data_IF_136410244843
#
_entry.id   IF_136410244843
#
_cell.length_a   1.000
_cell.length_b   1.000
_cell.length_c   1.000
_cell.angle_alpha   90.00
_cell.angle_beta   90.00
_cell.angle_gamma   90.00
#
_symmetry.space_group_name_H-M   'P 1'
#
loop_
_entity.id
_entity.type
_entity.pdbx_description
1 polymer ?
#
# COMPACT_ATOMS: atom_id res chain seq x y z
N UNK A 1 -10.04 -4.56 -17.66
CA UNK A 1 -10.77 -4.43 -16.24
C UNK A 1 -12.14 -5.01 -16.36
N UNK A 2 -12.24 -6.08 -16.08
CA UNK A 2 -13.97 -6.47 -16.47
C UNK A 2 -14.49 -7.10 -15.11
N UNK A 3 -13.77 -6.26 -13.81
CA UNK A 3 -14.52 -6.65 -12.86
C UNK A 3 -14.55 -8.08 -12.06
N UNK A 4 -14.09 -9.26 -12.47
CA UNK A 4 -14.09 -10.27 -12.15
C UNK A 4 -13.02 -10.42 -10.91
N UNK A 5 -12.20 -9.61 -10.67
CA UNK A 5 -11.17 -9.78 -9.17
C UNK A 5 -11.52 -8.22 -8.71
N UNK A 6 -12.27 -8.53 -7.02
CA UNK A 6 -11.68 -7.57 -6.30
C UNK A 6 -10.27 -7.40 -5.82
N UNK A 7 -10.26 -5.87 -5.85
CA UNK A 7 -8.30 -5.36 -5.66
C UNK A 7 -8.41 -5.42 -4.27
N UNK A 8 -7.98 -6.70 -3.57
CA UNK A 8 -7.24 -7.11 -2.61
C UNK A 8 -6.20 -6.56 -2.05
N UNK A 9 -5.45 -5.76 -2.94
CA UNK A 9 -4.18 -5.85 -2.65
C UNK A 9 -3.99 -4.38 -2.65
N UNK A 10 -4.34 -3.74 -3.40
CA UNK A 10 -4.81 -2.16 -2.99
C UNK A 10 -5.17 -1.93 -1.32
N UNK A 11 -6.63 -2.61 -1.41
CA UNK A 11 -6.65 -2.81 0.28
C UNK A 11 -5.66 -3.27 1.11
N UNK A 12 -4.74 -4.38 0.78
CA UNK A 12 -4.13 -4.71 2.00
C UNK A 12 -2.87 -3.84 2.70
N UNK A 13 -2.46 -2.72 0.91
CA UNK A 13 -1.29 -2.17 1.30
C UNK A 13 -1.63 -1.06 2.25
N UNK A 14 -2.96 -0.56 1.77
CA UNK A 14 -3.81 1.02 2.05
C UNK A 14 -3.55 0.84 3.96
N UNK A 15 -4.36 -0.35 4.38
CA UNK A 15 -4.37 -0.47 5.60
C UNK A 15 -3.32 -0.86 6.42
N UNK A 16 -2.02 -1.41 5.56
CA UNK A 16 -0.58 -1.75 6.36
C UNK A 16 -0.03 -0.28 6.09
N UNK A 17 -0.08 0.39 5.24
CA UNK A 17 0.36 1.70 5.43
C UNK A 17 -0.38 3.06 6.40
N UNK A 18 -1.57 2.86 6.49
CA UNK A 18 -2.26 3.25 7.70
C UNK A 18 -1.74 3.25 8.89
N UNK A 19 -1.66 1.67 9.25
CA UNK A 19 -1.28 1.69 10.74
C UNK A 19 0.21 2.11 11.34
N UNK A 20 1.03 2.51 9.98
CA UNK A 20 2.27 2.99 10.41
C UNK A 20 2.13 4.75 10.30
N UNK A 21 1.18 5.28 9.77
CA UNK A 21 1.03 6.85 10.19
C UNK A 21 1.16 7.59 8.38
N UNK A 22 1.39 6.78 7.42
CA UNK A 22 1.32 6.78 6.14
C UNK A 22 -0.13 7.08 5.25
N UNK A 23 -1.14 8.35 5.17
CA UNK A 23 -1.70 8.38 4.68
C UNK A 23 -2.51 8.28 3.21
N UNK A 24 -3.33 7.26 2.81
CA UNK A 24 -3.50 7.53 1.31
C UNK A 24 -4.60 8.04 0.73
N UNK A 25 -3.92 8.89 -0.23
CA UNK A 25 -4.28 10.13 -1.05
C UNK A 25 -5.43 9.19 -2.13
N UNK A 26 -4.92 8.06 -2.69
CA UNK A 26 -5.86 7.74 -3.89
C UNK A 26 -5.21 6.38 -4.20
N UNK A 27 -6.64 5.63 -4.86
CA UNK A 27 -6.26 4.27 -5.43
C UNK A 27 -6.53 4.35 -6.51
N UNK A 28 -5.31 3.62 -7.24
CA UNK A 28 -6.11 3.67 -9.14
C UNK A 28 -5.71 2.68 -9.92
N UNK A 29 -6.35 2.28 -10.42
CA UNK A 29 -6.25 0.78 -11.19
C UNK A 29 -6.08 1.57 -12.98
N UNK A 30 -5.36 1.06 -13.43
CA UNK A 30 -4.90 1.32 -14.76
C UNK A 30 -4.56 0.15 -15.83
N UNK A 31 -4.94 -0.02 -16.93
CA UNK A 31 -4.56 -1.13 -17.72
C UNK A 31 -2.86 -1.38 -17.77
N UNK A 32 -2.51 -2.52 -18.41
CA UNK A 32 -1.60 -3.03 -18.81
C UNK A 32 -1.25 -2.46 -20.03
N UNK A 33 -1.05 -1.30 -19.93
CA UNK A 33 -0.83 -0.11 -21.51
C UNK A 33 0.64 0.55 -21.03
N UNK A 34 1.36 0.56 -21.73
CA UNK A 34 3.15 1.20 -21.57
C UNK A 34 2.68 2.51 -21.38
N UNK A 35 1.95 3.52 -22.60
CA UNK A 35 1.34 4.88 -22.35
C UNK A 35 0.62 5.41 -20.96
N UNK A 36 -0.13 4.81 -20.84
CA UNK A 36 -1.07 4.83 -19.68
C UNK A 36 -0.58 4.65 -18.16
N UNK A 37 0.55 3.63 -18.17
CA UNK A 37 1.34 3.49 -16.98
C UNK A 37 2.51 4.56 -16.57
N UNK A 38 3.12 5.09 -18.02
CA UNK A 38 3.85 6.53 -17.98
C UNK A 38 3.01 7.69 -17.44
N UNK A 39 2.08 7.83 -18.10
CA UNK A 39 1.32 9.28 -17.86
C UNK A 39 0.95 9.19 -16.65
N UNK A 40 0.29 8.14 -15.96
CA UNK A 40 0.25 7.79 -14.60
C UNK A 40 1.77 8.23 -13.44
N UNK A 41 2.54 7.56 -13.94
CA UNK A 41 3.38 7.64 -12.95
C UNK A 41 4.49 9.37 -12.80
N UNK A 42 3.80 9.78 -13.97
CA UNK A 42 4.24 11.39 -14.52
C UNK A 42 3.40 12.25 -13.80
N UNK A 43 1.81 11.94 -13.63
CA UNK A 43 1.29 12.71 -13.00
C UNK A 43 0.86 12.95 -11.74
N UNK A 44 1.79 11.49 -11.23
CA UNK A 44 2.23 11.52 -9.51
C UNK A 44 3.27 12.18 -8.97
N UNK A 45 4.39 11.92 -10.09
CA UNK A 45 5.64 12.71 -9.33
C UNK A 45 6.06 14.00 -9.15
N UNK A 46 6.37 14.04 -7.56
CA UNK A 46 6.35 15.32 -6.88
C UNK A 46 4.96 15.46 -6.58
N UNK A 47 3.86 15.05 -6.54
CA UNK A 47 3.07 15.44 -6.04
C UNK A 47 2.38 14.68 -4.76
N UNK A 48 3.07 12.78 -4.79
CA UNK A 48 2.93 12.29 -3.31
C UNK A 48 4.30 11.69 -3.21
N UNK A 49 4.80 11.54 -1.95
CA UNK A 49 5.75 10.97 -1.26
C UNK A 49 6.15 9.66 -2.07
N UNK A 50 5.03 8.44 -1.97
CA UNK A 50 5.12 7.45 -2.29
C UNK A 50 4.02 6.54 -3.44
N UNK A 51 4.42 5.94 -4.38
CA UNK A 51 3.34 5.97 -5.14
C UNK A 51 3.79 4.52 -4.97
N UNK A 52 2.92 3.04 -4.50
CA UNK A 52 3.13 1.55 -4.39
C UNK A 52 2.35 1.09 -5.41
N UNK A 53 3.07 0.62 -6.55
CA UNK A 53 2.70 -0.21 -8.18
C UNK A 53 2.62 -1.98 -7.79
N UNK A 54 1.57 -2.38 -7.85
CA UNK A 54 1.03 -3.98 -7.68
C UNK A 54 0.96 -4.39 -9.02
N UNK A 55 1.23 -5.89 -9.52
CA UNK A 55 1.27 -6.36 -10.26
C UNK A 55 2.38 -5.94 -12.15
N UNK A 56 2.03 -6.63 -13.38
CA UNK A 56 3.04 -6.51 -14.48
C UNK A 56 4.14 -7.13 -14.13
N UNK A 57 5.03 -8.10 -13.02
CA UNK A 57 6.71 -8.09 -12.64
C UNK A 57 6.71 -9.85 -13.50
N UNK A 58 5.52 -10.16 -13.56
CA UNK A 58 5.72 -11.58 -14.48
C UNK A 58 6.78 -11.99 -15.37
N UNK A 59 6.70 -12.94 -16.11
CA UNK A 59 7.81 -13.52 -17.02
C UNK A 59 6.92 -13.11 -18.45
N UNK A 60 5.53 -13.37 -18.56
CA UNK A 60 4.65 -13.18 -19.85
C UNK A 60 4.65 -11.55 -20.61
N UNK A 61 4.30 -11.98 -21.48
CA UNK A 61 4.29 -10.85 -22.84
C UNK A 61 3.53 -9.58 -22.32
N UNK A 62 2.15 -9.79 -21.19
CA UNK A 62 1.15 -8.74 -20.77
C UNK A 62 2.34 -8.31 -19.66
N UNK A 63 3.16 -8.43 -18.93
CA UNK A 63 3.64 -8.44 -17.70
C UNK A 63 4.58 -7.25 -18.15
N UNK A 64 4.10 -5.78 -17.93
CA UNK A 64 4.51 -4.58 -19.12
C UNK A 64 5.18 -3.77 -17.52
N UNK A 65 5.12 -4.05 -17.01
CA UNK A 65 5.17 -2.81 -15.52
C UNK A 65 6.27 -2.75 -15.27
N UNK A 66 7.57 -3.80 -15.95
CA UNK A 66 9.37 -3.88 -15.25
C UNK A 66 9.68 -2.97 -16.40
N UNK A 67 9.47 -3.70 -16.80
CA UNK A 67 10.03 -2.90 -18.63
C UNK A 67 9.40 -1.47 -18.50
N UNK A 68 8.52 -0.91 -18.47
CA UNK A 68 7.96 0.02 -18.38
C UNK A 68 8.26 1.19 -17.51
N UNK A 69 8.33 0.59 -16.02
CA UNK A 69 8.90 1.33 -15.15
C UNK A 69 10.64 1.61 -14.94
N UNK A 70 11.50 0.23 -15.77
CA UNK A 70 12.26 0.85 -16.12
C UNK A 70 13.10 1.65 -16.90
N UNK A 71 12.00 1.95 -17.80
CA UNK A 71 12.09 3.22 -19.03
C UNK A 71 11.41 4.74 -18.17
N UNK A 72 10.43 4.59 -17.37
CA UNK A 72 9.90 5.51 -16.49
C UNK A 72 11.64 6.58 -15.81
N UNK A 73 12.39 5.70 -15.52
CA UNK A 73 14.00 6.11 -14.67
C UNK A 73 14.60 6.38 -15.85
N UNK A 74 14.87 6.19 -17.17
CA UNK A 74 15.79 5.98 -18.26
C UNK A 74 16.94 5.15 -17.24
N UNK A 75 16.61 3.86 -17.20
CA UNK A 75 17.94 3.30 -16.68
C UNK A 75 17.45 1.52 -17.59
N UNK A 76 18.49 1.13 -17.07
CA UNK A 76 18.61 -0.60 -17.76
C UNK A 76 18.58 -1.73 -16.99
N UNK A 77 18.22 -2.92 -17.34
CA UNK A 77 17.65 -3.87 -17.02
C UNK A 77 18.85 -5.12 -16.72
N UNK A 78 19.48 -5.36 -15.79
CA UNK A 78 20.69 -5.84 -15.03
C UNK A 78 20.06 -7.09 -14.44
N UNK A 79 20.90 -8.44 -13.94
CA UNK A 79 20.52 -9.48 -13.61
C UNK A 79 21.14 -9.39 -12.30
N UNK A 80 20.25 -9.34 -10.95
CA UNK A 80 20.77 -9.47 -9.51
C UNK A 80 20.83 -10.66 -9.17
N UNK A 81 22.24 -10.94 -8.68
CA UNK A 81 22.58 -12.29 -8.61
C UNK A 81 22.01 -12.99 -7.12
N UNK A 82 21.51 -12.20 -6.57
CA UNK A 82 20.73 -12.85 -5.07
C UNK A 82 19.56 -13.36 -5.85
N UNK A 83 18.93 -12.35 -6.25
CA UNK A 83 17.69 -12.28 -6.42
C UNK A 83 17.65 -14.06 -7.92
N UNK A 84 18.87 -13.99 -8.47
CA UNK A 84 19.04 -14.85 -9.63
C UNK A 84 19.18 -16.24 -8.93
N UNK A 85 19.81 -16.22 -7.56
CA UNK A 85 20.21 -17.66 -6.31
C UNK A 85 18.85 -18.06 -6.18
N UNK A 86 18.22 -17.15 -5.46
CA UNK A 86 16.76 -17.41 -4.58
C UNK A 86 15.85 -18.11 -5.96
N UNK A 87 15.68 -17.67 -7.00
CA UNK A 87 14.63 -17.92 -8.02
C UNK A 87 15.55 -19.44 -8.91
N UNK A 88 16.63 -19.35 -8.61
CA UNK A 88 16.96 -21.06 -8.95
C UNK A 88 16.76 -21.81 -7.84
N UNK A 89 17.15 -21.65 -6.62
CA UNK A 89 17.04 -22.54 -5.60
C UNK A 89 15.23 -23.40 -5.18
N UNK A 90 14.16 -21.76 -5.80
CA UNK A 90 13.16 -21.97 -5.47
C UNK A 90 12.80 -22.98 -6.66
N UNK A 91 13.43 -22.87 -8.57
CA UNK A 91 12.66 -23.77 -9.67
C UNK A 91 13.43 -25.12 -9.66
N UNK A 92 14.87 -25.04 -8.95
CA UNK A 92 15.19 -26.56 -9.38
C UNK A 92 15.42 -27.11 -7.92
N UNK A 93 15.46 -26.75 -6.25
CA UNK A 93 15.21 -27.09 -5.31
C UNK A 93 13.91 -27.45 -4.52
N UNK A 94 12.97 -26.74 -4.90
CA UNK A 94 11.59 -26.58 -4.15
C UNK A 94 10.85 -27.96 -6.01
N UNK A 95 10.73 -26.98 -6.78
CA UNK A 95 10.23 -27.23 -8.17
C UNK A 95 10.41 -28.63 -8.71
N UNK A 96 12.02 -29.25 -8.60
CA UNK A 96 12.66 -30.16 -9.54
C UNK A 96 12.15 -29.77 -10.25
N UNK A 97 12.63 -28.86 -10.94
CA UNK A 97 12.71 -28.84 -12.44
C UNK A 97 13.49 -27.90 -12.49
N UNK A 98 14.36 -28.02 -14.01
CA UNK A 98 15.39 -27.02 -14.58
C UNK A 98 15.05 -25.48 -14.63
N UNK A 99 16.21 -24.98 -14.51
CA UNK A 99 15.62 -23.07 -14.58
C UNK A 99 15.29 -23.32 -15.84
N UNK A 100 14.97 -22.38 -16.83
CA UNK A 100 14.68 -21.77 -17.99
C UNK A 100 15.08 -20.42 -18.17
N UNK A 101 15.29 -19.64 -19.18
CA UNK A 101 15.47 -18.58 -19.31
C UNK A 101 14.50 -17.82 -19.15
N UNK A 102 13.19 -17.75 -18.92
CA UNK A 102 11.91 -17.13 -18.80
C UNK A 102 11.99 -16.86 -17.01
N UNK A 103 12.57 -18.22 -16.19
CA UNK A 103 12.79 -17.93 -14.74
C UNK A 103 14.06 -17.29 -14.23
N UNK A 104 15.29 -17.30 -15.00
CA UNK A 104 16.50 -15.93 -15.12
C UNK A 104 15.98 -14.63 -15.30
N UNK A 105 15.23 -14.91 -16.01
CA UNK A 105 14.63 -12.99 -16.72
C UNK A 105 13.57 -12.58 -15.43
N UNK A 106 13.72 -13.27 -14.54
CA UNK A 106 12.90 -12.96 -13.45
C UNK A 106 13.74 -12.16 -12.44
N UNK A 107 15.12 -12.26 -12.39
CA UNK A 107 16.02 -11.76 -11.93
C UNK A 107 16.75 -10.21 -12.29
N UNK A 108 15.98 -9.74 -13.82
CA UNK A 108 16.28 -8.82 -14.33
C UNK A 108 15.19 -7.49 -13.19
N UNK A 109 16.15 -6.60 -13.05
CA UNK A 109 15.74 -5.46 -12.19
C UNK A 109 16.19 -3.85 -12.49
N UNK A 110 15.79 -3.06 -12.66
CA UNK A 110 16.39 -1.68 -13.39
C UNK A 110 17.93 -1.61 -12.63
N UNK A 111 19.24 -1.17 -12.88
CA UNK A 111 20.53 -1.23 -12.47
C UNK A 111 20.34 -0.44 -11.23
N UNK A 112 19.89 0.86 -11.06
CA UNK A 112 19.86 1.65 -10.09
C UNK A 112 18.69 1.44 -8.99
N UNK A 113 18.13 -0.07 -8.59
CA UNK A 113 17.18 -0.11 -8.37
C UNK A 113 17.14 -0.54 -6.75
N UNK A 114 16.59 0.03 -5.18
CA UNK A 114 16.66 -1.45 -4.39
C UNK A 114 16.24 -2.19 -3.96
N UNK A 115 16.46 -3.47 -4.76
CA UNK A 115 15.61 -4.81 -4.42
C UNK A 115 14.92 -4.68 -3.31
N UNK A 116 13.72 -5.02 -3.26
CA UNK A 116 13.45 -5.64 -2.08
C UNK A 116 13.02 -6.95 -2.37
N UNK A 117 13.69 -8.13 -1.18
CA UNK A 117 13.89 -9.45 -1.43
C UNK A 117 12.67 -10.34 -1.34
N UNK A 118 12.29 -10.84 -1.98
CA UNK A 118 10.50 -11.90 -2.36
C UNK A 118 11.22 -13.20 -1.51
N UNK A 119 11.24 -13.46 -0.87
CA UNK A 119 11.55 -14.84 -0.30
C UNK A 119 10.69 -16.22 -0.29
N UNK A 120 9.48 -15.53 -0.89
CA UNK A 120 8.10 -16.75 -0.76
C UNK A 120 7.82 -16.55 -2.72
N UNK A 121 8.54 -15.86 -3.06
CA UNK A 121 8.15 -15.63 -4.65
C UNK A 121 9.30 -15.65 -5.69
N UNK A 122 9.33 -15.47 -6.65
CA UNK A 122 10.22 -14.91 -7.87
C UNK A 122 10.31 -14.01 -8.65
N UNK A 123 9.17 -13.45 -8.20
CA UNK A 123 9.28 -11.37 -8.81
C UNK A 123 9.68 -10.85 -7.59
N UNK A 124 10.96 -9.95 -7.64
CA UNK A 124 11.90 -8.97 -6.69
C UNK A 124 10.59 -7.98 -6.32
N UNK A 125 10.40 -7.50 -4.98
CA UNK A 125 10.23 -5.67 -5.59
C UNK A 125 11.02 -4.63 -5.60
N UNK A 126 10.63 -3.66 -6.44
CA UNK A 126 11.93 -2.71 -7.00
C UNK A 126 11.41 -1.50 -6.31
N UNK A 127 12.37 -0.59 -5.73
CA UNK A 127 12.21 0.31 -4.82
C UNK A 127 13.23 1.79 -5.66
N UNK A 128 12.33 2.99 -6.09
CA UNK A 128 13.05 3.61 -7.40
C UNK A 128 12.71 5.34 -6.80
N UNK A 129 13.99 6.12 -6.78
CA UNK A 129 13.37 7.10 -6.64
C UNK A 129 13.31 8.29 -7.48
N UNK A 130 12.41 9.15 -7.88
CA UNK A 130 12.61 10.18 -9.28
C UNK A 130 11.95 11.58 -8.22
N UNK A 131 12.49 12.80 -8.46
CA UNK A 131 12.50 14.04 -7.54
C UNK A 131 12.29 13.49 -6.63
N UNK A 132 11.17 13.89 -5.80
CA UNK A 132 10.40 13.68 -4.05
C UNK A 132 9.40 12.51 -3.87
N UNK A 133 9.76 11.65 -4.88
CA UNK A 133 8.54 10.73 -4.99
C UNK A 133 9.53 9.86 -5.26
N UNK A 134 8.88 8.52 -4.17
CA UNK A 134 9.47 7.03 -4.10
C UNK A 134 8.54 6.46 -5.03
N UNK A 135 8.64 5.02 -5.66
CA UNK A 135 8.04 4.67 -6.51
C UNK A 135 8.86 3.36 -6.53
N UNK A 136 7.18 2.06 -5.69
CA UNK A 136 7.75 0.70 -5.07
C UNK A 136 6.90 -0.11 -6.17
N UNK A 137 7.69 -1.12 -7.26
CA UNK A 137 6.66 -1.76 -7.70
C UNK A 137 7.02 -3.60 -7.18
N UNK A 138 5.75 -4.10 -7.31
CA UNK A 138 5.61 -5.44 -6.31
C UNK A 138 5.03 -6.53 -7.27
N UNK A 139 5.13 -7.84 -6.83
CA UNK A 139 4.39 -8.54 -7.61
C UNK A 139 2.75 -8.43 -7.35
N UNK A 140 1.78 -8.72 -8.63
CA UNK A 140 0.39 -9.02 -8.24
C UNK A 140 -0.18 -10.33 -6.83
N UNK A 141 0.64 -11.31 -7.35
CA UNK A 141 0.55 -12.16 -6.12
C UNK A 141 0.38 -12.38 -4.93
N UNK A 142 -0.81 -12.18 -4.20
CA UNK A 142 -1.20 -11.61 -3.08
C UNK A 142 -0.40 -11.64 -1.81
N UNK A 143 0.16 -12.99 -1.60
CA UNK A 143 0.88 -13.24 -0.88
C UNK A 143 2.26 -12.88 -0.93
N UNK A 144 2.73 -13.07 -2.13
CA UNK A 144 4.11 -12.55 -2.31
C UNK A 144 4.47 -10.89 -2.16
N UNK A 145 3.18 -9.94 -2.76
CA UNK A 145 3.00 -8.24 -2.46
C UNK A 145 3.22 -8.35 -0.53
N UNK A 146 2.03 -9.19 0.01
CA UNK A 146 2.13 -9.02 1.37
C UNK A 146 3.16 -9.44 2.11
N UNK A 147 3.97 -10.17 1.71
CA UNK A 147 5.48 -10.46 2.79
C UNK A 147 6.05 -9.17 1.79
N UNK A 148 6.28 -8.67 1.04
CA UNK A 148 7.03 -7.33 0.83
C UNK A 148 6.48 -6.31 1.62
N UNK A 149 5.51 -6.21 1.30
CA UNK A 149 4.87 -5.02 2.27
C UNK A 149 5.56 -4.88 3.50
N UNK A 150 5.07 -6.12 4.24
CA UNK A 150 5.42 -6.79 5.94
C UNK A 150 6.76 -6.64 6.55
N UNK A 151 7.22 -6.94 5.43
CA UNK A 151 8.86 -7.38 5.61
C UNK A 151 10.08 -6.45 4.91
N UNK A 152 10.13 -5.90 3.78
CA UNK A 152 10.56 -4.85 3.30
C UNK A 152 10.15 -3.55 3.34
N UNK A 153 8.65 -3.27 2.40
CA UNK A 153 8.31 -1.71 2.71
C UNK A 153 8.26 -1.19 3.82
N UNK A 154 7.63 -1.60 4.96
CA UNK A 154 7.02 -0.99 6.34
C UNK A 154 8.36 -0.90 6.98
N UNK A 155 9.36 -2.03 7.43
CA UNK A 155 10.20 -1.66 7.85
C UNK A 155 11.29 -0.23 7.24
N UNK A 156 11.17 -0.16 6.19
CA UNK A 156 11.83 0.70 5.49
C UNK A 156 11.71 2.27 5.15
N UNK A 157 10.00 2.29 5.36
CA UNK A 157 9.48 3.66 5.59
C UNK A 157 9.75 4.14 7.05
N UNK A 158 9.63 3.07 8.18
CA UNK A 158 9.52 3.14 9.58
C UNK A 158 11.16 3.86 9.63
N UNK A 159 12.32 3.44 9.11
CA UNK A 159 13.69 3.63 9.38
C UNK A 159 13.61 4.89 8.40
N UNK A 160 13.16 5.34 7.11
CA UNK A 160 13.80 6.19 6.37
C UNK A 160 12.97 7.44 6.53
N UNK A 161 11.83 7.16 7.05
CA UNK A 161 10.56 8.52 6.82
C UNK A 161 10.31 8.98 8.70
N UNK A 162 10.46 9.95 8.90
CA UNK A 162 9.56 10.97 9.89
C UNK A 162 8.00 10.68 9.38
N UNK A 163 6.84 10.19 10.08
CA UNK A 163 6.11 9.80 10.08
C UNK A 163 4.90 10.67 10.90
N UNK A 164 3.66 11.32 11.21
CA UNK A 164 2.68 11.45 12.13
C UNK A 164 2.27 9.63 12.68
N UNK A 165 2.23 9.67 14.32
CA UNK A 165 1.03 8.30 14.31
C UNK A 165 -0.67 8.81 13.72
N UNK A 166 -1.44 7.66 13.64
CA UNK A 166 -2.64 7.74 13.03
C UNK A 166 -3.54 7.05 14.03
N UNK A 167 -4.54 6.96 14.93
CA UNK A 167 -4.84 6.23 15.74
C UNK A 167 -6.34 6.25 15.33
N UNK A 168 -7.07 4.84 14.93
CA UNK A 168 -8.49 4.88 14.85
C UNK A 168 -9.06 4.13 15.84
N UNK A 169 -10.26 4.65 16.33
CA UNK A 169 -11.55 4.10 17.40
C UNK A 169 -12.77 4.02 16.49
N UNK A 170 -13.27 2.82 16.53
CA UNK A 170 -14.61 2.67 15.67
C UNK A 170 -15.69 2.24 16.61
N UNK A 171 -16.67 3.06 17.06
CA UNK A 171 -17.40 3.04 18.21
C UNK A 171 -18.91 2.30 17.36
N UNK A 172 -19.77 1.31 17.81
CA UNK A 172 -20.61 0.70 16.85
C UNK A 172 -21.93 1.71 17.58
N UNK A 173 -22.94 1.44 16.46
CA UNK A 173 -24.28 2.27 17.48
C UNK A 173 -25.10 1.48 16.41
N UNK A 174 -26.71 1.03 17.03
CA UNK A 174 -27.77 0.25 16.98
C UNK A 174 -28.85 0.69 16.72
N UNK A 175 -29.84 0.28 15.63
CA UNK A 175 -30.73 0.56 16.09
C UNK A 175 -31.47 1.96 15.02
N UNK A 176 -30.47 2.94 14.68
CA UNK A 176 -30.55 4.25 13.85
C UNK A 176 -30.15 4.45 13.26
N UNK A 177 -31.05 5.21 11.77
CA UNK A 177 -30.56 5.35 11.23
C UNK A 177 -29.03 6.70 10.95
N UNK A 178 -28.17 6.71 10.09
CA UNK A 178 -27.43 7.59 9.42
C UNK A 178 -27.73 9.27 10.02
N UNK A 179 -28.50 9.56 9.54
CA UNK A 179 -29.07 10.90 9.89
C UNK A 179 -29.38 11.58 11.15
N UNK A 180 -30.56 10.47 12.42
CA UNK A 180 -30.83 10.35 13.80
C UNK A 180 -29.55 10.35 14.68
N UNK A 181 -28.45 9.59 14.21
CA UNK A 181 -27.12 9.25 14.75
C UNK A 181 -26.74 10.40 14.91
N UNK A 182 -26.52 11.31 13.32
CA UNK A 182 -25.80 12.22 13.25
C UNK A 182 -26.30 13.78 13.82
N UNK A 183 -27.49 13.98 13.98
CA UNK A 183 -28.52 14.80 14.55
C UNK A 183 -28.28 14.46 16.16
N UNK A 184 -28.42 13.09 16.60
CA UNK A 184 -28.16 12.82 18.41
C UNK A 184 -26.56 13.42 18.95
N UNK A 185 -25.79 13.42 17.99
CA UNK A 185 -24.24 13.36 18.33
C UNK A 185 -23.46 14.95 17.76
N UNK A 186 -24.36 15.79 17.38
CA UNK A 186 -23.74 16.97 16.18
C UNK A 186 -23.28 17.86 17.75
N UNK A 187 -24.16 18.02 18.76
CA UNK A 187 -22.91 19.23 19.70
C UNK A 187 -21.79 17.93 19.96
N UNK A 188 -21.46 16.93 20.47
CA UNK A 188 -20.76 16.20 20.37
C UNK A 188 -19.19 16.30 19.10
N UNK A 189 -19.66 16.02 18.30
CA UNK A 189 -19.15 16.36 17.16
C UNK A 189 -18.47 17.63 16.83
N UNK A 190 -19.33 18.71 16.99
CA UNK A 190 -18.76 20.01 16.82
C UNK A 190 -17.46 20.03 17.59
N UNK A 191 -17.59 19.80 18.97
CA UNK A 191 -16.96 19.83 20.03
C UNK A 191 -15.43 18.37 20.29
N UNK A 192 -15.39 17.94 18.88
CA UNK A 192 -14.31 16.93 18.92
C UNK A 192 -12.85 17.53 18.80
N UNK A 193 -11.80 17.24 19.35
CA UNK A 193 -10.78 17.79 18.57
C UNK A 193 -10.20 18.13 17.22
N UNK A 194 -9.18 19.59 17.30
CA UNK A 194 -9.70 19.33 15.87
C UNK A 194 -8.60 18.44 14.96
N UNK A 195 -7.46 17.79 15.76
CA UNK A 195 -6.95 16.92 15.44
C UNK A 195 -7.94 15.35 15.30
N UNK A 196 -8.84 15.83 15.48
CA UNK A 196 -10.08 14.03 15.17
C UNK A 196 -10.64 14.47 14.63
N UNK A 197 -10.83 13.38 13.27
CA UNK A 197 -12.17 13.51 12.89
C UNK A 197 -12.89 12.58 12.98
N UNK A 198 -14.23 12.75 12.52
CA UNK A 198 -15.47 11.61 12.53
C UNK A 198 -16.08 11.21 10.95
N UNK A 199 -15.75 9.93 11.32
CA UNK A 199 -16.60 9.00 9.82
C UNK A 199 -17.36 8.42 10.24
N UNK A 200 -18.64 8.60 9.29
CA UNK A 200 -19.68 7.82 9.62
C UNK A 200 -19.45 6.66 8.29
N UNK A 201 -20.17 5.50 8.78
CA UNK A 201 -19.60 4.42 7.89
C UNK A 201 -21.16 3.28 8.00
N UNK A 202 -22.11 3.68 7.66
CA UNK A 202 -23.23 3.25 7.26
C UNK A 202 -23.31 1.51 6.79
N UNK A 203 -23.78 0.55 7.58
CA UNK A 203 -24.19 -0.95 7.04
C UNK A 203 -25.58 -1.17 7.37
N UNK A 204 -25.75 -2.20 6.41
CA UNK A 204 -27.19 -2.66 7.58
C UNK A 204 -27.72 -3.12 8.93
N UNK A 205 -28.68 -1.82 9.15
CA UNK A 205 -29.16 -2.21 10.89
C UNK A 205 -28.08 -1.43 11.97
N UNK A 206 -26.64 -1.20 11.28
CA UNK A 206 -26.03 -0.62 12.26
C UNK A 206 -25.25 1.30 11.72
N UNK A 207 -25.19 1.70 12.77
CA UNK A 207 -23.76 2.85 11.66
C UNK A 207 -22.80 2.69 12.81
N UNK A 208 -21.57 2.58 12.43
CA UNK A 208 -19.64 3.01 12.84
C UNK A 208 -19.49 3.69 13.03
N UNK A 209 -19.35 4.41 14.09
CA UNK A 209 -18.38 6.22 14.31
C UNK A 209 -17.20 5.62 14.19
N UNK A 210 -16.06 5.91 12.89
CA UNK A 210 -15.11 6.37 13.20
C UNK A 210 -13.96 7.50 13.87
N UNK A 211 -13.88 7.58 14.45
CA UNK A 211 -12.22 8.88 15.05
C UNK A 211 -11.59 8.29 14.62
N UNK A 212 -10.91 9.32 13.68
CA UNK A 212 -9.19 9.14 13.32
C UNK A 212 -8.54 10.42 13.73
N UNK A 213 -7.75 10.03 14.90
CA UNK A 213 -6.61 11.22 15.25
C UNK A 213 -5.36 11.01 14.67
N UNK A 214 -5.10 12.11 14.30
CA UNK A 214 -3.39 12.45 13.48
C UNK A 214 -2.43 13.33 14.34
N UNK A 215 -1.47 12.97 14.44
CA UNK A 215 -0.57 13.41 15.44
C UNK A 215 1.01 12.98 15.64
N UNK A 216 1.88 13.78 16.40
CA UNK A 216 3.22 13.45 16.48
C UNK A 216 3.54 12.80 17.68
N UNK A 217 2.58 12.95 19.26
CA UNK A 217 2.53 12.04 20.29
C UNK A 217 1.50 11.15 20.19
N UNK A 218 1.74 9.81 20.11
CA UNK A 218 0.85 8.85 19.99
C UNK A 218 -0.08 8.92 21.78
N UNK A 219 0.86 8.76 23.08
CA UNK A 219 -0.13 8.84 23.87
C UNK A 219 -1.08 9.73 24.25
N UNK A 220 -0.63 10.95 23.61
CA UNK A 220 -1.62 12.49 23.29
C UNK A 220 -2.75 12.28 22.94
N UNK A 221 -2.84 11.33 21.72
CA UNK A 221 -3.89 11.00 20.64
C UNK A 221 -4.68 10.26 21.17
N UNK A 222 -3.87 8.80 21.87
CA UNK A 222 -4.72 7.96 22.52
C UNK A 222 -5.62 8.40 23.71
N UNK A 223 -4.78 9.32 24.50
CA UNK A 223 -5.67 10.14 25.21
C UNK A 223 -7.13 10.90 25.19
N UNK A 224 -7.12 11.44 24.18
CA UNK A 224 -7.72 12.23 23.43
C UNK A 224 -8.83 11.83 22.73
N UNK A 225 -8.67 10.92 22.09
CA UNK A 225 -9.33 9.69 21.72
C UNK A 225 -10.48 9.41 23.08
N UNK A 226 -9.45 8.61 23.75
CA UNK A 226 -10.65 7.83 24.97
C UNK A 226 -11.67 9.24 25.95
N UNK A 227 -11.03 10.19 25.83
CA UNK A 227 -11.65 11.47 26.62
C UNK A 227 -12.88 11.57 25.57
N UNK A 228 -12.46 11.95 24.21
CA UNK A 228 -14.04 12.22 23.24
C UNK A 228 -15.06 10.57 23.42
N UNK A 229 -14.37 9.55 23.37
CA UNK A 229 -15.38 8.38 23.35
C UNK A 229 -16.11 8.25 25.00
N UNK A 230 -16.07 8.80 25.93
CA UNK A 230 -16.84 8.79 27.34
C UNK A 230 -17.23 9.76 27.37
N UNK A 231 -17.37 11.02 26.50
CA UNK A 231 -18.27 12.12 26.19
C UNK A 231 -19.40 11.78 25.75
N UNK A 232 -19.17 10.93 24.42
CA UNK A 232 -20.71 10.28 23.48
C UNK A 232 -21.45 9.38 24.83
N UNK A 233 -20.86 8.67 25.63
CA UNK A 233 -21.41 7.30 26.57
C UNK A 233 -21.80 8.53 27.82
N UNK A 234 -22.10 10.05 27.74
CA UNK A 234 -22.61 10.31 28.99
C UNK A 234 -23.66 11.44 28.34
#
# INVERSE_FOLDING_TARGET
LIGQIVDTNSSFIAKSLDKIGVEISEMISISDDKKHILDTFASLQNKVELVVITGGLGPTKDDVTKKTFCDYFEDELVVDQKVLAHVTLLIEGFYKRTITQINKDQALVPSKCTVLHNQVGTAPGMWMKKGNTVFVSLPGVPYEMKYLVENEIIPKIIREYKRPFIIHKTILTCGQGESLVAERIEYWENNLPKFIRLAYLPAAGIVRLRLSARGINKEQLEVAIAESVKLLDA
#
